data_IF_006138931513
#
_entry.id   IF_006138931513
#
_cell.length_a   1.000
_cell.length_b   1.000
_cell.length_c   1.000
_cell.angle_alpha   90.00
_cell.angle_beta   90.00
_cell.angle_gamma   90.00
#
_symmetry.space_group_name_H-M   'P 1'
#
loop_
_entity.id
_entity.type
_entity.pdbx_description
1 polymer ?
#
# COMPACT_ATOMS: atom_id res chain seq x y z
N UNK A 1 -41.51 36.54 -24.29
CA UNK A 1 -39.72 37.63 -23.50
C UNK A 1 -39.11 36.50 -23.04
N UNK A 2 -38.77 35.87 -23.47
CA UNK A 2 -37.48 35.34 -22.94
C UNK A 2 -36.00 35.08 -23.01
N UNK A 3 -35.09 35.85 -22.48
CA UNK A 3 -34.07 36.53 -22.77
C UNK A 3 -33.10 35.08 -22.00
N UNK A 4 -32.24 34.19 -22.69
CA UNK A 4 -31.61 32.95 -22.42
C UNK A 4 -30.55 34.07 -21.89
N UNK A 5 -29.80 34.09 -20.85
CA UNK A 5 -28.55 34.40 -20.67
C UNK A 5 -27.30 33.31 -20.43
N UNK A 6 -26.48 33.07 -21.59
CA UNK A 6 -25.31 32.40 -21.47
C UNK A 6 -24.10 32.54 -20.47
N UNK A 7 -23.91 32.05 -19.54
CA UNK A 7 -22.99 32.25 -18.41
C UNK A 7 -21.47 31.43 -19.23
N UNK A 8 -20.59 32.51 -19.67
CA UNK A 8 -19.43 32.16 -20.29
C UNK A 8 -18.67 31.96 -18.98
N UNK A 9 -18.47 30.27 -18.59
CA UNK A 9 -17.27 30.14 -17.50
C UNK A 9 -15.77 29.58 -18.41
N UNK A 10 -15.19 31.39 -18.11
CA UNK A 10 -13.94 31.24 -18.59
C UNK A 10 -13.12 30.55 -17.66
N UNK A 11 -12.67 29.05 -17.62
CA UNK A 11 -11.15 28.73 -17.14
C UNK A 11 -10.34 29.24 -17.28
N UNK A 12 -9.95 30.30 -16.85
CA UNK A 12 -8.62 30.90 -16.95
C UNK A 12 -7.71 30.18 -16.11
N UNK A 13 -6.99 29.81 -16.48
CA UNK A 13 -5.66 28.87 -15.64
C UNK A 13 -4.97 30.30 -14.78
N UNK A 14 -5.21 30.78 -13.69
CA UNK A 14 -4.53 31.69 -13.45
C UNK A 14 -2.84 31.82 -13.00
N UNK A 15 -2.29 31.80 -14.02
CA UNK A 15 -0.70 31.76 -13.63
C UNK A 15 -0.58 32.58 -12.83
N UNK A 16 -0.20 32.43 -11.07
CA UNK A 16 0.04 33.17 -10.36
C UNK A 16 1.45 33.79 -10.68
N UNK A 17 1.43 35.08 -10.66
CA UNK A 17 2.88 35.88 -10.89
C UNK A 17 3.92 35.40 -9.94
N UNK A 18 5.11 35.57 -9.85
CA UNK A 18 6.33 34.74 -9.45
C UNK A 18 6.37 35.47 -7.39
N UNK A 19 5.58 36.90 -7.54
CA UNK A 19 5.14 37.45 -6.43
C UNK A 19 3.99 36.87 -5.53
N UNK A 20 2.91 36.11 -6.52
CA UNK A 20 2.25 35.69 -5.76
C UNK A 20 2.39 34.14 -5.12
N UNK A 21 3.07 33.96 -5.57
CA UNK A 21 3.86 32.78 -5.90
C UNK A 21 4.56 32.81 -3.97
N UNK A 22 5.64 33.41 -3.73
CA UNK A 22 6.57 33.55 -2.71
C UNK A 22 5.12 34.51 -1.95
N UNK A 23 4.12 34.84 -2.09
CA UNK A 23 3.47 35.49 -0.81
C UNK A 23 2.66 34.06 -0.72
N UNK A 24 2.33 33.49 -1.66
CA UNK A 24 1.51 32.14 -1.16
C UNK A 24 2.46 30.97 -0.22
N UNK A 25 3.71 31.00 -0.77
CA UNK A 25 4.80 29.96 0.11
C UNK A 25 5.30 30.85 1.19
N UNK A 26 5.23 31.95 1.74
CA UNK A 26 5.51 32.97 2.78
C UNK A 26 3.77 33.03 3.61
N UNK A 27 3.14 32.81 3.49
CA UNK A 27 1.71 32.53 3.85
C UNK A 27 1.25 31.24 4.91
N UNK A 28 1.66 29.76 3.85
CA UNK A 28 1.78 28.55 4.07
C UNK A 28 3.03 28.07 4.79
N UNK A 29 4.02 28.87 4.95
CA UNK A 29 4.93 28.81 6.01
C UNK A 29 4.96 29.73 7.44
N UNK A 30 4.01 30.76 7.18
CA UNK A 30 3.61 31.42 8.28
C UNK A 30 2.37 30.15 9.16
N UNK A 31 1.71 29.83 8.29
CA UNK A 31 0.40 28.71 8.59
C UNK A 31 1.44 27.63 9.26
N UNK A 32 2.05 27.01 8.59
CA UNK A 32 2.64 25.77 9.25
C UNK A 32 3.77 26.28 10.86
N UNK A 33 4.08 27.82 11.00
CA UNK A 33 4.93 27.93 12.03
C UNK A 33 4.04 28.07 13.33
N UNK A 34 2.45 28.58 12.88
CA UNK A 34 1.61 29.08 14.25
C UNK A 34 1.10 27.20 14.00
N UNK A 35 0.53 26.31 13.69
CA UNK A 35 0.32 25.35 13.63
C UNK A 35 1.31 24.58 14.80
N UNK A 36 2.61 24.96 14.72
CA UNK A 36 3.76 24.49 15.10
C UNK A 36 3.64 24.84 16.59
N UNK A 37 3.20 26.56 16.69
CA UNK A 37 3.38 27.09 18.09
C UNK A 37 2.05 26.80 18.82
N UNK A 38 0.80 26.28 18.08
CA UNK A 38 -0.44 25.65 18.66
C UNK A 38 -0.13 24.60 19.14
N UNK A 39 0.28 23.53 18.35
CA UNK A 39 1.00 22.18 19.00
C UNK A 39 2.05 22.37 20.25
N UNK A 40 2.52 23.21 20.10
CA UNK A 40 3.46 23.73 21.29
C UNK A 40 2.78 24.02 22.54
N UNK A 41 2.04 24.50 22.38
CA UNK A 41 0.90 25.44 23.73
C UNK A 41 -0.07 24.26 24.07
N UNK A 42 -0.60 23.72 23.10
CA UNK A 42 -1.50 22.59 23.40
C UNK A 42 -0.91 21.40 24.60
N UNK A 43 -1.53 21.70 25.51
CA UNK A 43 -0.91 20.81 26.71
C UNK A 43 -2.24 19.53 26.49
N UNK A 44 -1.83 18.24 25.67
CA UNK A 44 -2.21 16.65 25.33
C UNK A 44 -1.77 16.41 26.11
N UNK A 45 -2.84 15.94 27.24
CA UNK A 45 -2.31 14.69 28.31
C UNK A 45 -2.08 13.52 27.40
N UNK A 46 -0.63 13.21 27.37
CA UNK A 46 -0.07 12.08 26.49
C UNK A 46 0.21 11.17 28.24
N UNK A 47 -0.51 10.35 28.01
CA UNK A 47 -1.10 8.92 28.74
C UNK A 47 -0.70 7.80 27.56
N UNK A 48 0.44 7.02 26.82
CA UNK A 48 0.62 6.09 26.04
C UNK A 48 0.62 4.54 26.97
N UNK A 49 -0.17 3.64 26.40
CA UNK A 49 -0.01 2.23 26.98
C UNK A 49 1.84 1.73 26.67
N UNK A 50 2.34 1.35 27.85
CA UNK A 50 3.48 0.75 27.78
C UNK A 50 3.47 -0.57 28.35
N UNK A 51 4.64 -1.25 27.57
CA UNK A 51 4.49 -2.83 27.80
C UNK A 51 5.54 -3.14 28.73
N UNK A 52 6.62 -2.51 28.79
CA UNK A 52 7.74 -2.75 29.68
C UNK A 52 7.86 -1.87 31.15
N UNK A 53 7.65 -1.83 32.36
CA UNK A 53 7.85 -0.73 33.63
C UNK A 53 9.64 -0.62 33.75
N UNK A 54 9.89 -0.87 33.14
CA UNK A 54 11.07 -0.64 33.31
C UNK A 54 12.06 0.91 32.66
N UNK A 55 12.65 1.88 33.92
CA UNK A 55 13.01 3.83 33.38
C UNK A 55 14.49 2.97 33.42
N UNK A 56 15.20 3.78 31.85
CA UNK A 56 14.91 5.48 32.38
C UNK A 56 13.82 5.88 31.04
N UNK A 57 14.03 5.41 30.07
CA UNK A 57 13.30 5.45 28.92
C UNK A 57 11.85 4.52 28.54
N UNK A 58 10.33 5.00 29.36
CA UNK A 58 9.45 4.86 28.99
C UNK A 58 9.15 5.34 27.50
N UNK A 59 8.81 4.35 26.67
CA UNK A 59 8.91 3.83 25.20
C UNK A 59 7.34 3.84 24.81
N UNK A 60 6.45 4.34 24.13
CA UNK A 60 5.14 3.88 24.01
C UNK A 60 5.22 2.65 23.01
N UNK A 61 3.85 1.74 23.10
CA UNK A 61 4.05 0.40 22.71
C UNK A 61 4.48 0.15 21.38
N UNK A 62 3.79 0.74 20.18
CA UNK A 62 4.06 1.28 18.79
C UNK A 62 5.56 1.29 18.57
N UNK A 63 6.76 2.22 19.48
CA UNK A 63 8.01 2.31 19.41
C UNK A 63 8.85 1.11 19.91
N UNK A 64 8.57 0.85 20.54
CA UNK A 64 9.04 -0.83 21.63
C UNK A 64 8.40 -2.25 20.87
N UNK A 65 7.28 -2.35 20.30
CA UNK A 65 6.71 -3.06 18.90
C UNK A 65 7.84 -3.22 17.52
N UNK A 66 8.77 -2.30 17.49
CA UNK A 66 9.40 -2.03 16.67
C UNK A 66 10.54 -2.79 16.80
N UNK A 67 11.24 -2.98 17.71
CA UNK A 67 12.59 -3.57 17.99
C UNK A 67 12.23 -5.15 18.58
N UNK A 68 11.05 -5.44 18.07
CA UNK A 68 10.44 -6.97 18.24
C UNK A 68 10.30 -7.55 16.88
N UNK A 69 10.25 -8.87 16.86
CA UNK A 69 9.76 -9.64 15.51
C UNK A 69 7.90 -9.75 15.55
N UNK A 70 7.61 -9.00 14.24
CA UNK A 70 6.03 -9.24 13.62
C UNK A 70 5.33 -9.63 14.73
N UNK A 71 4.27 -9.39 15.48
CA UNK A 71 3.12 -10.03 15.89
C UNK A 71 2.28 -10.40 15.26
N UNK A 72 1.56 -11.64 15.48
CA UNK A 72 0.77 -12.53 14.36
C UNK A 72 -0.41 -12.55 15.69
N UNK A 73 -1.29 -13.07 14.98
CA UNK A 73 -3.14 -12.77 15.36
C UNK A 73 -3.07 -14.64 15.36
N UNK A 74 -4.10 -15.14 16.01
CA UNK A 74 -4.29 -17.07 16.24
C UNK A 74 -5.22 -16.90 15.27
N UNK A 75 -5.33 -18.30 13.77
CA UNK A 75 -6.22 -18.01 13.13
C UNK A 75 -7.78 -18.98 13.67
N UNK A 76 -8.70 -18.64 13.11
CA UNK A 76 -10.18 -19.07 13.70
C UNK A 76 -10.54 -20.32 13.12
N UNK A 77 -10.48 -20.41 11.98
CA UNK A 77 -10.51 -21.30 10.61
C UNK A 77 -9.92 -22.07 10.47
N UNK A 78 -8.50 -21.43 9.60
CA UNK A 78 -7.75 -21.61 8.48
C UNK A 78 -8.14 -21.19 7.03
N UNK A 79 -9.32 -21.08 6.75
CA UNK A 79 -9.08 -20.85 5.57
C UNK A 79 -8.37 -19.62 4.64
N UNK A 80 -7.55 -20.29 3.74
CA UNK A 80 -6.82 -19.38 3.00
C UNK A 80 -7.94 -18.54 2.21
N UNK A 81 -7.28 -16.91 2.36
CA UNK A 81 -7.86 -16.00 1.31
C UNK A 81 -7.13 -15.67 0.00
N UNK A 82 -5.64 -14.93 1.03
CA UNK A 82 -4.69 -14.69 -0.12
C UNK A 82 -3.40 -14.97 0.35
N UNK A 83 -2.91 -15.93 -0.87
CA UNK A 83 -1.48 -15.61 -1.09
C UNK A 83 -0.42 -14.44 -1.71
N UNK A 84 0.95 -13.64 -0.68
CA UNK A 84 1.49 -12.60 -1.11
C UNK A 84 2.77 -13.42 -1.50
N UNK A 85 3.07 -13.28 -2.65
CA UNK A 85 4.75 -13.79 -2.68
C UNK A 85 5.56 -12.48 -3.00
N UNK A 86 6.55 -13.05 -2.73
CA UNK A 86 8.02 -12.08 -2.75
C UNK A 86 8.84 -12.14 -3.67
N UNK A 87 9.54 -11.59 -4.59
CA UNK A 87 10.58 -11.66 -5.64
C UNK A 87 11.85 -10.58 -5.52
N UNK A 88 12.91 -10.77 -5.12
CA UNK A 88 14.17 -9.91 -5.48
C UNK A 88 15.43 -10.86 -5.99
N UNK A 89 15.81 -9.72 -6.43
CA UNK A 89 17.64 -10.22 -6.30
C UNK A 89 18.19 -9.75 -4.95
N UNK A 90 17.73 -9.04 -4.07
CA UNK A 90 18.23 -8.96 -3.15
C UNK A 90 17.10 -9.41 -1.51
N UNK A 91 17.96 -10.13 -0.46
CA UNK A 91 17.01 -11.03 0.16
C UNK A 91 16.78 -9.98 1.61
N UNK A 92 18.01 -8.96 1.81
CA UNK A 92 17.13 -7.64 3.04
C UNK A 92 16.33 -7.17 2.75
N UNK A 93 16.39 -6.71 1.36
CA UNK A 93 14.60 -5.56 1.11
C UNK A 93 13.81 -6.51 0.87
N UNK A 94 13.35 -7.95 0.83
CA UNK A 94 12.94 -8.81 0.50
C UNK A 94 12.03 -8.85 1.99
N UNK A 95 13.27 -9.09 3.09
CA UNK A 95 12.64 -9.62 4.49
C UNK A 95 12.28 -8.18 5.08
N UNK A 96 12.99 -6.81 4.50
CA UNK A 96 12.41 -5.45 5.23
C UNK A 96 11.01 -5.83 4.77
N UNK A 97 10.00 -6.31 4.06
CA UNK A 97 9.09 -5.44 2.88
C UNK A 97 7.90 -6.51 3.98
N UNK A 98 8.63 -7.54 4.02
CA UNK A 98 7.84 -8.99 4.34
C UNK A 98 7.53 -8.88 5.79
N UNK A 99 8.47 -8.20 6.79
CA UNK A 99 8.36 -7.70 8.28
C UNK A 99 6.94 -6.83 7.94
N UNK A 100 7.38 -5.75 7.51
CA UNK A 100 6.55 -4.36 6.80
C UNK A 100 5.05 -5.00 6.39
N UNK A 101 5.07 -6.05 5.90
CA UNK A 101 3.74 -6.56 5.55
C UNK A 101 3.09 -7.28 6.16
N UNK A 102 3.40 -8.04 7.44
CA UNK A 102 3.19 -8.61 8.89
C UNK A 102 2.57 -7.96 9.33
N UNK A 103 3.18 -6.83 9.90
CA UNK A 103 3.08 -5.35 10.86
C UNK A 103 1.70 -4.66 10.24
N UNK A 104 1.72 -4.56 8.96
CA UNK A 104 0.61 -3.95 8.37
C UNK A 104 -0.84 -5.31 8.48
N UNK A 105 -0.54 -5.98 8.32
CA UNK A 105 -1.64 -7.55 8.22
C UNK A 105 -1.96 -7.38 10.06
N UNK A 106 -1.39 -7.74 11.11
CA UNK A 106 -1.46 -7.18 12.38
C UNK A 106 -2.32 -6.76 13.23
N UNK A 107 -2.23 -5.52 12.46
CA UNK A 107 -3.29 -3.90 12.91
C UNK A 107 -4.24 -3.97 11.82
N UNK A 108 -4.70 -4.53 10.74
CA UNK A 108 -5.80 -4.26 10.09
C UNK A 108 -6.55 -5.71 10.72
N UNK A 109 -5.79 -6.58 11.69
CA UNK A 109 -6.64 -7.93 12.58
C UNK A 109 -6.56 -8.86 11.17
N UNK A 110 -5.51 -9.17 10.48
CA UNK A 110 -5.30 -10.43 10.01
C UNK A 110 -4.50 -11.40 10.33
N UNK A 111 -5.25 -13.02 10.52
CA UNK A 111 -3.99 -13.69 10.77
C UNK A 111 -2.95 -14.19 9.29
N UNK A 112 -2.01 -14.25 9.91
CA UNK A 112 -0.99 -13.88 8.83
C UNK A 112 -0.03 -15.21 9.40
N UNK A 113 0.46 -16.33 8.21
CA UNK A 113 1.53 -17.03 8.15
C UNK A 113 2.76 -16.13 8.39
N UNK A 114 4.04 -16.64 8.91
CA UNK A 114 4.98 -16.04 8.94
C UNK A 114 5.48 -16.32 7.21
N UNK A 115 6.74 -15.10 7.20
CA UNK A 115 7.45 -14.98 6.03
C UNK A 115 8.19 -16.33 5.80
N UNK A 116 7.89 -16.74 4.85
CA UNK A 116 8.02 -18.30 4.37
C UNK A 116 9.38 -18.23 3.19
N UNK A 117 10.18 -18.75 3.33
CA UNK A 117 11.40 -18.39 2.53
C UNK A 117 10.81 -19.81 1.38
N UNK A 118 10.82 -19.01 0.50
CA UNK A 118 10.45 -20.67 -1.14
C UNK A 118 12.17 -20.96 -1.75
N UNK A 119 11.67 -21.78 -2.26
CA UNK A 119 13.22 -21.81 -3.08
C UNK A 119 13.76 -21.19 -4.20
N UNK A 120 14.83 -20.98 -4.08
CA UNK A 120 15.83 -19.42 -4.24
C UNK A 120 15.81 -20.50 -6.09
N UNK A 121 15.94 -19.28 -6.91
CA UNK A 121 15.99 -19.87 -8.36
C UNK A 121 17.75 -19.33 -8.76
N UNK A 122 18.59 -20.21 -9.01
CA UNK A 122 20.16 -19.49 -9.77
C UNK A 122 20.19 -19.90 -11.21
N UNK A 123 20.30 -18.50 -12.00
CA UNK A 123 20.19 -18.85 -13.15
C UNK A 123 21.69 -19.02 -13.82
N UNK A 124 22.86 -19.84 -13.90
CA UNK A 124 24.12 -19.75 -14.37
C UNK A 124 24.24 -19.51 -15.87
N UNK A 125 25.20 -18.26 -16.60
CA UNK A 125 25.22 -17.62 -17.57
C UNK A 125 27.32 -18.12 -17.56
N UNK A 126 27.63 -18.87 -18.58
CA UNK A 126 29.26 -18.55 -18.89
C UNK A 126 28.90 -17.64 -20.06
N UNK A 127 30.09 -17.09 -20.04
CA UNK A 127 30.49 -15.71 -21.15
C UNK A 127 32.13 -15.98 -21.36
N UNK A 128 32.01 -15.61 -23.07
CA UNK A 128 33.85 -15.57 -23.17
C UNK A 128 34.04 -14.32 -22.61
N UNK A 129 35.39 -14.17 -22.05
CA UNK A 129 36.04 -12.98 -21.29
C UNK A 129 36.64 -12.02 -22.30
N UNK A 130 37.01 -12.51 -23.45
CA UNK A 130 37.64 -11.77 -24.60
C UNK A 130 36.33 -11.35 -25.43
N UNK A 131 36.29 -10.07 -26.60
CA UNK A 131 35.27 -9.68 -27.11
C UNK A 131 35.46 -10.88 -28.52
N UNK A 132 36.81 -11.17 -28.52
CA UNK A 132 37.10 -12.18 -30.16
C UNK A 132 37.50 -13.23 -29.70
N UNK A 133 37.91 -14.69 -30.37
CA UNK A 133 38.48 -15.83 -30.14
C UNK A 133 39.21 -16.73 -29.20
N UNK A 134 39.13 -15.59 -27.98
CA UNK A 134 39.73 -16.32 -27.15
C UNK A 134 38.68 -17.62 -25.74
N UNK A 135 38.17 -18.65 -27.06
CA UNK A 135 37.33 -19.23 -26.12
C UNK A 135 37.11 -19.90 -24.90
N UNK A 136 38.44 -20.45 -25.08
CA UNK A 136 39.26 -21.06 -23.45
C UNK A 136 39.13 -20.34 -22.08
N UNK A 137 38.88 -19.12 -22.16
CA UNK A 137 38.85 -18.12 -21.17
C UNK A 137 37.51 -17.58 -20.64
N UNK A 138 36.74 -18.18 -20.31
CA UNK A 138 35.19 -18.28 -19.96
C UNK A 138 35.03 -17.55 -18.24
N UNK A 139 33.98 -16.75 -18.13
CA UNK A 139 33.69 -16.24 -16.84
C UNK A 139 32.34 -16.85 -16.76
N UNK A 140 31.76 -17.28 -15.22
CA UNK A 140 30.51 -17.74 -15.07
C UNK A 140 29.50 -16.37 -14.28
N UNK A 141 28.65 -15.90 -14.59
CA UNK A 141 27.83 -15.32 -13.81
C UNK A 141 26.60 -15.81 -13.53
N UNK A 142 26.26 -14.89 -12.07
CA UNK A 142 24.39 -15.94 -11.93
C UNK A 142 23.66 -14.69 -11.66
N UNK A 143 22.18 -15.35 -11.63
CA UNK A 143 21.35 -14.69 -11.25
C UNK A 143 20.47 -15.09 -10.12
N UNK A 144 20.60 -14.67 -9.04
CA UNK A 144 19.94 -15.42 -7.95
C UNK A 144 18.77 -14.67 -7.73
N UNK A 145 17.27 -15.56 -7.73
CA UNK A 145 16.12 -14.76 -7.17
C UNK A 145 15.85 -15.39 -5.87
N UNK A 146 15.70 -14.75 -5.30
CA UNK A 146 15.13 -15.21 -3.93
C UNK A 146 13.25 -14.70 -3.81
N UNK A 147 12.58 -16.18 -3.12
CA UNK A 147 11.61 -16.19 -3.17
C UNK A 147 11.05 -16.48 -2.10
N UNK A 148 9.67 -15.52 -1.61
CA UNK A 148 8.71 -15.73 -0.16
C UNK A 148 7.53 -15.76 -0.33
N UNK A 149 7.32 -16.10 0.57
CA UNK A 149 5.60 -15.72 0.42
C UNK A 149 4.91 -15.79 2.01
N UNK A 150 3.78 -14.68 1.73
CA UNK A 150 3.22 -14.58 3.15
C UNK A 150 1.40 -15.25 2.66
N UNK A 151 0.85 -15.76 3.48
CA UNK A 151 -0.32 -16.37 3.33
C UNK A 151 -1.44 -15.83 4.47
N UNK A 152 -2.71 -15.35 4.08
CA UNK A 152 -3.41 -14.37 4.76
C UNK A 152 -4.95 -15.19 5.08
N UNK A 153 -5.47 -15.53 6.39
CA UNK A 153 -6.21 -16.68 6.20
C UNK A 153 -7.61 -15.73 7.13
N UNK A 154 -8.63 -16.31 6.72
CA UNK A 154 -9.73 -15.73 7.87
C UNK A 154 -10.13 -14.30 7.73
N UNK A 155 -10.20 -13.56 6.99
CA UNK A 155 -10.42 -11.91 6.53
C UNK A 155 -11.36 -11.80 5.04
N UNK A 156 -11.91 -10.71 5.62
CA UNK A 156 -12.66 -10.49 4.58
C UNK A 156 -12.15 -9.78 3.42
N UNK A 157 -12.21 -9.66 2.36
CA UNK A 157 -11.96 -9.52 0.85
C UNK A 157 -11.81 -7.97 0.83
N UNK A 158 -12.20 -7.03 1.45
CA UNK A 158 -12.06 -5.81 1.18
C UNK A 158 -10.67 -5.26 2.17
N UNK A 159 -10.41 -5.75 3.34
CA UNK A 159 -9.50 -5.64 4.29
C UNK A 159 -8.23 -6.71 3.51
N UNK A 160 -8.59 -7.88 2.70
CA UNK A 160 -6.96 -7.87 2.24
C UNK A 160 -6.74 -7.35 1.10
N UNK A 161 -7.67 -6.45 -0.04
CA UNK A 161 -7.29 -5.33 -0.95
C UNK A 161 -6.64 -4.27 0.05
N UNK A 162 -7.49 -3.63 0.67
CA UNK A 162 -6.58 -1.96 1.77
C UNK A 162 -5.10 -2.98 1.92
N UNK A 163 -5.24 -3.94 2.67
CA UNK A 163 -3.62 -4.61 2.92
C UNK A 163 -2.53 -4.51 1.77
N UNK A 164 -3.22 -5.20 0.93
CA UNK A 164 -1.92 -5.08 -0.68
C UNK A 164 -2.27 -4.13 -1.02
N UNK A 165 -3.03 -3.48 -1.21
CA UNK A 165 -2.94 -2.07 -1.64
C UNK A 165 -1.77 -1.04 -0.94
N UNK A 166 -2.09 -1.13 0.54
CA UNK A 166 -1.25 -0.06 1.30
C UNK A 166 0.55 -0.86 1.28
N UNK A 167 0.71 -2.03 0.98
CA UNK A 167 2.05 -2.85 0.89
C UNK A 167 2.28 -2.15 -0.46
N UNK A 168 1.75 -2.07 -1.53
CA UNK A 168 1.85 -1.52 -2.84
C UNK A 168 2.48 -0.45 -3.17
N UNK A 169 1.41 0.42 -1.85
CA UNK A 169 2.00 2.07 -2.29
C UNK A 169 3.26 2.22 -1.18
N UNK A 170 3.82 1.26 -0.35
CA UNK A 170 5.29 1.59 0.46
C UNK A 170 6.05 0.82 0.04
N UNK A 171 5.95 -0.16 -1.68
CA UNK A 171 6.58 -1.46 -1.47
C UNK A 171 8.61 -0.64 -2.42
N UNK A 172 9.10 -1.21 -2.20
CA UNK A 172 10.69 -1.11 -2.52
C UNK A 172 10.39 -1.18 -3.94
N UNK A 173 11.56 -1.25 -4.81
CA UNK A 173 11.61 -0.52 -6.41
C UNK A 173 12.08 -2.16 -6.85
N UNK A 174 13.09 -2.23 -5.76
CA UNK A 174 13.78 -3.54 -6.42
C UNK A 174 12.86 -5.15 -5.81
N UNK A 175 11.33 -5.05 -5.30
CA UNK A 175 10.57 -6.05 -5.01
C UNK A 175 9.52 -5.99 -6.31
N UNK A 176 9.54 -7.49 -6.55
CA UNK A 176 8.44 -7.81 -7.30
C UNK A 176 7.02 -8.20 -6.30
N UNK A 177 6.17 -7.72 -6.39
CA UNK A 177 4.85 -8.60 -5.52
C UNK A 177 4.20 -9.27 -6.51
N UNK A 178 3.42 -10.35 -6.02
CA UNK A 178 2.46 -11.24 -6.73
C UNK A 178 1.60 -11.94 -5.76
N UNK A 179 0.49 -11.45 -5.78
CA UNK A 179 -0.55 -11.71 -4.97
C UNK A 179 -1.93 -12.84 -5.70
N UNK A 180 -2.12 -14.08 -5.26
CA UNK A 180 -3.36 -15.08 -5.40
C UNK A 180 -4.39 -14.46 -4.16
N UNK A 181 -5.68 -14.65 -5.26
CA UNK A 181 -6.80 -14.03 -3.88
C UNK A 181 -7.69 -15.48 -4.30
N UNK A 182 -8.03 -15.95 -3.55
CA UNK A 182 -8.94 -17.20 -2.95
C UNK A 182 -10.81 -16.35 -2.67
N UNK A 183 -11.28 -16.44 -3.41
CA UNK A 183 -13.06 -16.18 -2.85
C UNK A 183 -13.74 -17.17 -2.92
N UNK A 184 -14.60 -17.49 -1.95
CA UNK A 184 -15.23 -18.50 -2.06
C UNK A 184 -16.86 -17.57 -2.28
N UNK A 185 -17.81 -18.13 -3.42
CA UNK A 185 -18.98 -18.06 -3.78
C UNK A 185 -20.11 -19.16 -4.21
N UNK A 186 -21.13 -18.72 -3.99
CA UNK A 186 -22.28 -19.82 -4.31
C UNK A 186 -21.88 -20.62 -6.18
N UNK A 187 -22.74 -21.51 -5.82
CA UNK A 187 -22.68 -22.26 -7.35
C UNK A 187 -23.77 -20.86 -8.38
N UNK A 188 -24.64 -20.91 -7.85
CA UNK A 188 -25.51 -19.70 -8.37
C UNK A 188 -24.76 -18.39 -8.33
N UNK A 189 -23.74 -18.23 -8.50
CA UNK A 189 -22.74 -16.81 -8.29
C UNK A 189 -22.87 -15.86 -9.68
N UNK A 190 -23.52 -16.41 -10.82
CA UNK A 190 -23.65 -15.53 -11.82
C UNK A 190 -25.08 -14.55 -11.73
N UNK A 191 -26.01 -15.31 -11.34
CA UNK A 191 -27.26 -15.22 -11.01
C UNK A 191 -27.49 -13.98 -9.83
N UNK A 192 -26.50 -14.20 -8.99
CA UNK A 192 -26.43 -13.47 -7.22
C UNK A 192 -25.57 -11.54 -7.99
N UNK A 193 -24.96 -12.24 -8.83
CA UNK A 193 -23.49 -10.67 -9.78
C UNK A 193 -25.02 -10.25 -10.23
N UNK A 194 -25.73 -10.63 -11.15
CA UNK A 194 -26.57 -10.29 -11.73
C UNK A 194 -27.77 -9.37 -10.71
N UNK A 195 -28.35 -10.22 -9.68
CA UNK A 195 -29.46 -9.32 -9.17
C UNK A 195 -28.62 -8.19 -7.91
N UNK A 196 -27.02 -8.82 -7.67
CA UNK A 196 -26.03 -7.75 -6.74
C UNK A 196 -26.41 -5.73 -7.36
N UNK A 197 -27.09 -5.03 -6.80
CA UNK A 197 -26.60 -3.57 -7.00
C UNK A 197 -25.37 -3.53 -6.43
N UNK A 198 -24.25 -3.58 -6.94
CA UNK A 198 -22.58 -3.15 -6.17
C UNK A 198 -22.75 -1.91 -5.56
N UNK A 199 -22.33 -1.99 -4.54
CA UNK A 199 -22.82 -1.23 -3.30
C UNK A 199 -21.38 -0.75 -3.66
N UNK A 200 -20.70 0.86 -4.03
CA UNK A 200 -19.57 1.17 -4.10
C UNK A 200 -19.00 1.32 -2.87
N UNK A 201 -17.74 0.91 -2.56
CA UNK A 201 -17.28 1.10 -1.32
C UNK A 201 -17.04 2.25 -0.63
N UNK A 202 -17.13 2.27 0.88
CA UNK A 202 -17.36 3.40 1.46
C UNK A 202 -15.89 4.29 1.69
N UNK A 203 -14.83 3.53 1.27
CA UNK A 203 -13.81 3.66 1.17
C UNK A 203 -12.93 4.94 0.33
N UNK A 204 -14.11 5.29 -0.37
CA UNK A 204 -13.83 6.60 -1.42
C UNK A 204 -13.85 7.48 -0.35
N UNK A 205 -14.82 7.97 0.20
CA UNK A 205 -15.12 9.13 1.37
C UNK A 205 -14.24 9.60 2.18
N UNK A 206 -13.77 10.70 1.95
CA UNK A 206 -12.62 11.86 2.46
C UNK A 206 -11.42 11.49 1.69
N UNK A 207 -11.30 10.92 0.46
CA UNK A 207 -9.90 10.98 0.11
C UNK A 207 -9.67 12.35 -1.00
N UNK A 208 -8.43 12.63 -0.54
CA UNK A 208 -8.61 14.11 -1.50
C UNK A 208 -7.41 13.36 -2.98
N UNK A 209 -7.18 12.54 -3.19
CA UNK A 209 -6.33 11.86 -4.41
C UNK A 209 -7.28 12.14 -5.70
N UNK A 210 -6.16 12.71 -6.93
CA UNK A 210 -7.51 13.28 -7.58
C UNK A 210 -8.03 12.15 -8.66
N UNK A 211 -7.04 11.18 -8.53
CA UNK A 211 -7.58 9.99 -9.40
C UNK A 211 -8.51 9.28 -8.49
N UNK A 212 -8.38 8.91 -7.42
CA UNK A 212 -9.96 8.57 -6.44
C UNK A 212 -11.37 9.04 -6.80
N UNK A 213 -10.98 10.44 -6.51
CA UNK A 213 -12.23 11.31 -6.93
C UNK A 213 -12.91 11.28 -8.34
N UNK A 214 -11.48 10.75 -9.64
CA UNK A 214 -12.16 10.90 -10.68
C UNK A 214 -12.93 9.25 -11.25
N UNK A 215 -12.31 8.56 -10.29
CA UNK A 215 -12.93 6.83 -10.33
C UNK A 215 -14.21 7.08 -9.68
N UNK A 216 -14.39 7.69 -8.80
CA UNK A 216 -16.00 7.93 -8.07
C UNK A 216 -16.88 8.87 -8.78
N UNK A 217 -16.25 9.80 -9.84
CA UNK A 217 -17.01 10.13 -10.57
C UNK A 217 -17.45 9.66 -11.82
N UNK A 218 -16.77 8.96 -12.47
CA UNK A 218 -17.04 7.87 -13.24
C UNK A 218 -17.79 6.62 -12.82
N UNK A 219 -17.76 5.68 -11.50
CA UNK A 219 -18.82 5.28 -10.94
C UNK A 219 -20.50 5.87 -11.03
N UNK A 220 -20.56 6.97 -10.47
CA UNK A 220 -21.55 7.37 -10.11
C UNK A 220 -22.12 7.67 -11.33
N UNK A 221 -21.68 8.29 -12.84
CA UNK A 221 -21.85 8.63 -13.71
C UNK A 221 -23.29 7.55 -14.65
N UNK A 222 -24.10 8.18 -14.65
CA UNK A 222 -25.66 6.94 -15.73
C UNK A 222 -25.22 6.72 -16.63
N UNK A 223 -23.80 7.09 -17.43
CA UNK A 223 -23.33 6.41 -18.43
C UNK A 223 -22.84 4.68 -18.01
N UNK A 224 -22.06 4.70 -17.05
CA UNK A 224 -21.48 3.52 -16.15
C UNK A 224 -22.88 2.87 -15.79
N UNK A 225 -23.87 3.12 -15.33
CA UNK A 225 -24.98 2.69 -14.90
C UNK A 225 -25.44 1.97 -16.11
N UNK A 226 -25.69 2.05 -17.42
CA UNK A 226 -26.11 1.77 -18.21
C UNK A 226 -25.87 0.32 -19.05
N UNK A 227 -24.37 0.35 -18.46
CA UNK A 227 -23.32 -0.58 -19.12
C UNK A 227 -23.42 -1.98 -18.55
N UNK A 228 -23.74 -1.66 -16.85
CA UNK A 228 -23.77 -2.87 -15.85
C UNK A 228 -24.99 -3.98 -16.49
#
# INVERSE_FOLDING_TARGET
MIKRRFHNISRVCKFQTPKEYIKQQNIQAKEDLQLKQDLLNTNFKYDPKILSSNLPNKQPINLELLNYKPLRLPKTHGDIVADLELKSYDELDLKRIGDFALRVGYYLGIPLSPLTKLKTEKRLYTVIKSPFAQAKSKQNFHRITFNYKIIAYDSNPDIIDLWLSFINKYNFNNVKLQTKIASYESLDYLKEIQQSNPEYPQAYQGLEDPVALKVKELLNSEEFKKHM
#
